data_IF_125082976640
#
_entry.id   IF_125082976640
#
_cell.length_a   1.000
_cell.length_b   1.000
_cell.length_c   1.000
_cell.angle_alpha   90.00
_cell.angle_beta   90.00
_cell.angle_gamma   90.00
#
_symmetry.space_group_name_H-M   'P 1'
#
loop_
_entity.id
_entity.type
_entity.pdbx_description
1 polymer ?
#
# COMPACT_ATOMS: atom_id res chain seq x y z
N UNK A 1 -23.57 0.48 7.04
CA UNK A 1 -22.64 -0.63 6.93
C UNK A 1 -21.46 -0.40 8.24
N UNK A 2 -21.24 -1.19 9.01
CA UNK A 2 -20.05 -1.06 10.62
C UNK A 2 -18.98 -1.51 9.63
N UNK A 3 -18.01 -0.41 9.57
CA UNK A 3 -16.62 -0.45 9.06
C UNK A 3 -16.16 -1.23 10.21
N UNK A 4 -15.13 -2.47 9.71
CA UNK A 4 -14.00 -3.50 10.57
C UNK A 4 -13.58 -2.38 10.78
N UNK A 5 -12.87 -1.39 10.44
CA UNK A 5 -11.69 0.15 10.89
C UNK A 5 -12.28 0.32 11.96
N UNK A 6 -13.24 0.07 12.58
CA UNK A 6 -13.81 0.55 14.03
C UNK A 6 -12.87 0.31 15.05
N UNK A 7 -12.58 -1.27 14.75
CA UNK A 7 -11.76 -2.02 15.84
C UNK A 7 -10.30 -1.29 15.68
N UNK A 8 -9.51 -0.75 14.90
CA UNK A 8 -8.25 -0.03 14.92
C UNK A 8 -8.49 1.31 15.57
N UNK A 9 -9.69 1.79 15.32
CA UNK A 9 -10.09 3.27 15.85
C UNK A 9 -10.37 2.83 17.84
N UNK A 10 -10.46 1.77 17.86
CA UNK A 10 -11.10 1.47 19.15
C UNK A 10 -9.73 1.17 20.62
N UNK A 11 -8.64 0.28 19.09
CA UNK A 11 -7.72 0.32 20.08
C UNK A 11 -6.80 1.26 20.24
N UNK A 12 -6.65 2.77 19.44
CA UNK A 12 -5.30 3.46 19.39
C UNK A 12 -6.52 4.16 20.26
N UNK A 13 -7.87 4.56 20.70
CA UNK A 13 -8.62 5.03 21.50
C UNK A 13 -7.92 4.32 23.00
N UNK A 14 -7.60 3.29 23.00
CA UNK A 14 -7.86 2.13 24.05
C UNK A 14 -6.31 2.61 24.69
N UNK A 15 -5.30 2.97 24.10
CA UNK A 15 -4.08 3.35 23.88
C UNK A 15 -3.32 4.78 24.29
N UNK A 16 -4.62 5.82 23.64
CA UNK A 16 -4.54 7.15 24.17
C UNK A 16 -4.92 7.41 25.68
N UNK A 17 -6.35 6.53 26.10
CA UNK A 17 -6.50 6.53 27.31
C UNK A 17 -5.69 6.04 28.47
N UNK A 18 -4.54 4.65 27.92
CA UNK A 18 -3.78 3.93 28.91
C UNK A 18 -2.58 4.79 29.26
N UNK A 19 -2.33 5.85 28.10
CA UNK A 19 -1.19 6.57 28.26
C UNK A 19 -1.69 8.08 29.17
N UNK A 20 -2.98 8.35 29.16
CA UNK A 20 -3.22 9.56 30.14
C UNK A 20 -3.54 8.94 31.38
N UNK A 21 -3.75 7.61 31.72
CA UNK A 21 -4.28 6.55 33.05
C UNK A 21 -2.14 6.34 33.22
N UNK A 22 -1.59 6.26 33.35
CA UNK A 22 -0.11 6.31 33.05
C UNK A 22 0.45 7.36 33.86
N UNK A 23 0.26 8.37 32.86
CA UNK A 23 0.67 9.60 33.53
C UNK A 23 -0.35 9.99 34.79
N UNK A 24 -1.47 9.98 34.76
CA UNK A 24 -1.87 10.33 35.96
C UNK A 24 -1.52 9.40 37.59
N UNK A 25 -1.14 8.09 37.12
CA UNK A 25 -0.69 7.13 38.01
C UNK A 25 0.37 7.67 38.47
N UNK A 26 1.65 7.72 37.44
CA UNK A 26 2.98 8.29 37.77
C UNK A 26 3.09 8.82 38.77
N UNK A 27 2.18 10.71 38.36
CA UNK A 27 1.65 11.48 39.06
C UNK A 27 1.55 11.58 40.59
N UNK A 28 0.36 10.66 40.84
CA UNK A 28 0.12 10.11 42.15
C UNK A 28 1.31 9.31 43.27
N UNK A 29 1.74 8.57 42.43
CA UNK A 29 2.46 8.08 43.30
C UNK A 29 3.60 8.55 43.56
N UNK A 30 4.23 9.67 42.63
CA UNK A 30 5.37 10.74 42.99
C UNK A 30 4.55 11.35 43.99
N UNK A 31 3.67 11.57 44.16
CA UNK A 31 3.04 12.72 44.92
C UNK A 31 2.77 12.16 46.88
N UNK A 32 2.66 11.12 46.43
CA UNK A 32 2.46 10.21 47.82
C UNK A 32 3.98 9.79 48.01
N UNK A 33 4.67 9.27 47.70
CA UNK A 33 6.09 9.10 48.00
C UNK A 33 7.14 10.41 48.52
N UNK A 34 6.67 11.62 47.76
CA UNK A 34 7.19 13.12 48.21
C UNK A 34 6.31 13.22 49.97
N UNK A 35 5.28 13.48 49.53
CA UNK A 35 4.60 14.60 50.87
C UNK A 35 4.29 12.70 51.71
N UNK A 36 3.82 11.90 51.68
CA UNK A 36 3.32 10.75 52.85
C UNK A 36 4.96 9.98 53.27
N UNK A 37 5.59 9.88 52.27
CA UNK A 37 6.72 8.76 52.86
C UNK A 37 8.39 9.69 52.90
N UNK A 38 8.23 10.78 52.93
CA UNK A 38 9.70 11.58 52.81
C UNK A 38 10.70 10.81 52.18
N UNK A 39 10.10 10.27 50.98
CA UNK A 39 11.41 9.43 50.26
C UNK A 39 11.81 10.00 48.70
N UNK A 40 13.00 10.51 48.64
CA UNK A 40 13.45 11.04 46.99
C UNK A 40 12.86 9.99 45.70
N UNK A 41 13.34 8.42 46.34
CA UNK A 41 13.24 7.52 45.26
C UNK A 41 13.08 6.03 45.92
N UNK A 42 12.44 5.52 45.27
CA UNK A 42 11.68 3.74 45.32
C UNK A 42 12.05 3.27 44.12
N UNK A 43 12.63 1.92 44.13
CA UNK A 43 12.86 1.04 43.57
C UNK A 43 11.74 0.21 42.94
N UNK A 44 10.73 0.19 43.49
CA UNK A 44 9.63 -0.78 43.14
C UNK A 44 8.42 0.26 42.48
N UNK A 45 8.77 1.59 42.48
CA UNK A 45 8.04 2.36 42.07
C UNK A 45 8.65 2.81 40.41
N UNK A 46 9.65 2.99 40.41
CA UNK A 46 10.52 3.24 39.42
C UNK A 46 10.49 1.79 38.73
N UNK A 47 10.32 0.67 38.98
CA UNK A 47 9.90 -0.36 38.19
C UNK A 47 8.95 -0.41 37.37
N UNK A 48 8.22 -0.64 38.27
CA UNK A 48 6.47 -0.08 37.95
C UNK A 48 5.97 0.90 36.58
N UNK A 49 6.94 1.56 36.69
CA UNK A 49 6.53 2.97 35.87
C UNK A 49 7.10 2.91 34.67
N UNK A 50 8.29 1.69 34.95
CA UNK A 50 9.51 1.58 33.86
C UNK A 50 8.55 0.21 33.01
N UNK A 51 7.99 -0.56 33.18
CA UNK A 51 7.20 -2.02 32.72
C UNK A 51 6.14 -0.89 31.95
N UNK A 52 4.81 -0.17 32.61
CA UNK A 52 4.17 0.34 32.15
C UNK A 52 4.54 1.31 31.11
N UNK A 53 5.61 1.85 30.83
CA UNK A 53 5.74 2.88 29.69
C UNK A 53 6.11 1.45 28.72
N UNK A 54 7.41 0.51 28.93
CA UNK A 54 7.53 -0.51 28.16
C UNK A 54 6.03 -1.19 27.28
N UNK A 55 5.37 -1.31 27.95
CA UNK A 55 4.18 -2.18 27.90
C UNK A 55 3.14 -0.94 26.91
N UNK A 56 3.66 -0.03 26.94
CA UNK A 56 2.80 1.15 26.40
C UNK A 56 3.78 1.47 25.03
N UNK A 57 4.66 1.93 25.08
CA UNK A 57 5.78 1.77 23.76
C UNK A 57 5.46 0.40 22.85
N UNK A 58 5.60 -0.60 23.55
CA UNK A 58 5.14 -2.19 22.33
C UNK A 58 3.89 -2.11 22.11
N UNK A 59 3.17 -1.62 22.86
CA UNK A 59 1.76 -1.26 22.25
C UNK A 59 1.75 -0.49 21.28
N UNK A 60 1.71 0.44 21.05
CA UNK A 60 1.94 1.62 20.17
C UNK A 60 2.94 1.66 19.13
N UNK A 61 3.82 0.97 19.20
CA UNK A 61 4.81 0.31 18.26
C UNK A 61 3.99 -0.79 17.21
N UNK A 62 4.00 -1.70 17.97
CA UNK A 62 2.99 -2.82 17.44
C UNK A 62 2.02 -2.03 16.29
N UNK A 63 1.01 -1.51 17.39
CA UNK A 63 -0.15 -0.98 16.54
C UNK A 63 -0.11 0.19 15.08
N UNK A 64 1.23 0.99 15.56
CA UNK A 64 1.59 1.70 14.46
C UNK A 64 2.16 1.01 12.83
N UNK A 65 2.70 -0.27 13.84
CA UNK A 65 3.65 -0.90 12.44
C UNK A 65 2.12 -1.59 11.58
N UNK A 66 1.35 -2.10 12.20
CA UNK A 66 0.28 -2.86 11.64
C UNK A 66 -0.95 -1.42 10.37
N UNK A 67 -0.84 -0.26 10.99
CA UNK A 67 -1.30 0.93 10.29
C UNK A 67 -0.98 1.49 9.47
N UNK A 68 0.59 1.58 9.56
CA UNK A 68 1.51 2.46 8.52
C UNK A 68 2.58 1.72 7.16
N UNK A 69 2.55 0.63 8.09
CA UNK A 69 3.96 -0.42 7.74
C UNK A 69 3.70 -1.22 7.06
N UNK A 70 2.24 -1.88 7.26
CA UNK A 70 1.02 -3.14 5.82
C UNK A 70 1.50 -3.28 5.17
N UNK A 71 2.58 -4.36 4.47
CA UNK A 71 2.43 -4.69 3.14
C UNK A 71 2.69 -6.17 2.71
N UNK A 72 1.11 -6.44 2.35
CA UNK A 72 0.59 -7.42 2.59
C UNK A 72 1.38 -8.44 1.25
N UNK A 73 0.54 -9.87 1.66
CA UNK A 73 1.08 -10.43 0.23
C UNK A 73 0.14 -10.79 -0.89
N UNK A 74 0.90 -10.36 -2.24
CA UNK A 74 -0.63 -10.56 -3.08
C UNK A 74 -1.57 -11.46 -3.65
N UNK A 75 -0.57 -12.68 -2.84
CA UNK A 75 -1.18 -13.94 -2.77
C UNK A 75 -2.20 -14.48 -1.80
N UNK A 76 -1.74 -13.46 -0.70
CA UNK A 76 -2.89 -14.03 0.41
C UNK A 76 -4.20 -13.77 -0.06
N UNK A 77 -4.85 -14.91 -0.21
CA UNK A 77 -6.28 -14.82 -0.61
C UNK A 77 -7.08 -14.67 0.84
N UNK A 78 -6.35 -14.65 1.94
CA UNK A 78 -7.38 -14.59 3.52
C UNK A 78 -7.38 -12.71 3.79
N UNK A 79 -6.69 -12.03 3.46
CA UNK A 79 -6.72 -10.92 3.52
C UNK A 79 -6.91 -10.30 2.28
N UNK A 80 -6.52 -10.38 0.81
CA UNK A 80 -6.77 -9.92 -0.15
C UNK A 80 -7.83 -10.24 -1.11
N UNK A 81 -8.26 -9.50 -1.66
CA UNK A 81 -9.58 -9.56 -2.60
C UNK A 81 -8.72 -8.74 -4.29
N UNK A 82 -7.80 -10.18 -4.94
CA UNK A 82 -7.27 -9.69 -6.20
C UNK A 82 -8.21 -9.71 -7.59
N UNK A 83 -7.99 -8.56 -8.11
CA UNK A 83 -9.24 -9.04 -9.81
C UNK A 83 -8.59 -8.05 -10.86
N UNK A 84 -8.10 -8.27 -11.45
CA UNK A 84 -7.43 -8.18 -13.18
C UNK A 84 -9.16 -7.83 -13.77
N UNK A 85 -8.15 -6.76 -14.62
CA UNK A 85 -8.74 -5.76 -15.78
C UNK A 85 -8.61 -5.74 -17.04
N UNK A 86 -8.93 -5.57 -18.09
CA UNK A 86 -8.21 -5.71 -19.63
C UNK A 86 -8.92 -4.63 -20.31
N UNK A 87 -8.50 -3.44 -20.15
CA UNK A 87 -8.98 -2.31 -21.02
C UNK A 87 -7.74 -2.07 -22.62
N UNK A 88 -8.44 -1.90 -23.71
CA UNK A 88 -7.61 -2.07 -24.90
C UNK A 88 -7.52 -0.56 -24.79
N UNK A 89 -6.22 -0.19 -25.35
CA UNK A 89 -5.09 0.68 -25.74
C UNK A 89 -5.94 2.07 -26.71
N UNK A 90 -5.55 2.99 -26.23
CA UNK A 90 -5.94 4.34 -27.13
C UNK A 90 -4.73 4.63 -28.14
N UNK A 91 -4.54 4.34 -28.93
CA UNK A 91 -3.30 4.91 -29.98
C UNK A 91 -3.64 6.70 -29.78
N UNK A 92 -2.54 7.42 -29.08
CA UNK A 92 -2.60 8.73 -29.59
C UNK A 92 -1.64 9.21 -31.31
N UNK A 93 -2.38 9.79 -31.53
CA UNK A 93 -2.27 10.14 -33.26
C UNK A 93 -1.71 11.53 -33.30
N UNK A 94 -1.03 12.50 -31.88
CA UNK A 94 -0.52 13.97 -32.60
C UNK A 94 0.02 13.73 -32.89
N UNK A 95 0.69 15.18 -32.72
CA UNK A 95 1.92 15.70 -34.08
C UNK A 95 3.16 14.61 -33.51
N UNK A 96 3.42 14.34 -34.56
CA UNK A 96 4.91 12.94 -34.70
C UNK A 96 4.19 11.61 -35.11
N UNK A 97 5.29 10.66 -34.46
CA UNK A 97 4.92 9.09 -34.66
C UNK A 97 3.65 9.07 -33.52
N UNK A 98 2.86 8.31 -34.28
CA UNK A 98 1.77 7.19 -33.06
C UNK A 98 2.18 6.75 -31.86
N UNK A 99 1.57 7.13 -30.58
CA UNK A 99 2.67 6.32 -29.83
C UNK A 99 0.94 5.76 -29.14
N UNK A 100 0.96 4.43 -27.90
CA UNK A 100 0.32 4.25 -27.18
C UNK A 100 0.71 4.83 -25.59
N UNK A 101 1.93 4.69 -25.59
CA UNK A 101 2.50 5.07 -23.92
C UNK A 101 3.84 6.05 -24.60
N UNK A 102 3.82 6.98 -23.88
CA UNK A 102 4.72 8.13 -23.31
C UNK A 102 5.30 7.88 -22.15
N UNK A 103 6.54 7.60 -22.21
CA UNK A 103 7.57 7.84 -21.16
C UNK A 103 7.97 8.51 -20.81
N UNK A 104 8.04 9.36 -19.76
CA UNK A 104 8.89 10.46 -19.20
C UNK A 104 9.65 10.22 -17.98
N UNK A 105 11.29 10.11 -18.65
CA UNK A 105 12.37 10.11 -17.62
C UNK A 105 12.62 11.05 -16.53
N UNK A 106 12.71 11.37 -15.31
CA UNK A 106 13.06 12.60 -14.69
C UNK A 106 14.55 12.24 -14.40
N UNK A 107 15.24 12.90 -14.83
CA UNK A 107 16.74 13.03 -14.76
C UNK A 107 17.59 13.20 -13.42
N UNK A 108 16.81 12.33 -12.17
CA UNK A 108 16.82 13.27 -10.79
C UNK A 108 17.33 11.63 -10.10
N UNK A 109 18.56 12.12 -9.06
CA UNK A 109 19.24 11.33 -7.94
C UNK A 109 18.25 9.64 -7.82
N UNK A 110 17.59 10.03 -7.95
CA UNK A 110 16.93 8.63 -8.07
C UNK A 110 16.03 8.71 -9.32
N UNK A 111 16.22 7.87 -9.88
CA UNK A 111 15.58 7.56 -11.34
C UNK A 111 14.20 7.11 -11.15
N UNK A 112 13.12 8.08 -11.79
CA UNK A 112 11.75 7.87 -11.45
C UNK A 112 11.07 7.75 -13.41
N UNK A 113 10.68 6.68 -13.64
CA UNK A 113 9.63 6.92 -14.93
C UNK A 113 8.37 7.27 -14.76
N UNK A 114 7.62 7.47 -15.68
CA UNK A 114 5.92 7.59 -15.57
C UNK A 114 5.98 7.62 -17.03
N UNK A 115 4.81 6.82 -16.82
CA UNK A 115 4.36 5.76 -18.14
C UNK A 115 2.69 6.81 -18.33
N UNK A 116 2.59 7.51 -19.42
CA UNK A 116 1.25 7.99 -19.78
C UNK A 116 0.65 7.15 -20.87
N UNK A 117 -0.52 6.94 -20.81
CA UNK A 117 -1.27 5.95 -21.83
C UNK A 117 -3.12 6.64 -21.77
N UNK A 118 -3.62 6.24 -23.02
CA UNK A 118 -5.22 6.42 -22.99
C UNK A 118 -5.82 5.34 -23.03
N UNK A 119 -6.60 5.20 -22.28
CA UNK A 119 -7.85 4.01 -22.40
C UNK A 119 -9.59 4.56 -22.83
N UNK A 120 -10.61 4.18 -23.23
CA UNK A 120 -11.63 4.45 -23.49
C UNK A 120 -12.20 5.98 -22.75
N UNK A 121 -11.93 7.21 -23.18
CA UNK A 121 -12.20 8.42 -21.97
C UNK A 121 -11.29 8.79 -21.12
N UNK A 122 -10.80 8.21 -21.09
CA UNK A 122 -9.30 8.64 -20.10
C UNK A 122 -7.75 8.74 -20.46
N UNK A 123 -6.94 9.48 -19.94
CA UNK A 123 -5.50 9.82 -19.86
C UNK A 123 -5.14 9.32 -18.46
N UNK A 124 -4.04 8.40 -18.11
CA UNK A 124 -3.56 7.34 -17.05
C UNK A 124 -2.08 8.33 -17.35
N UNK A 125 -1.83 8.50 -16.22
CA UNK A 125 -0.22 8.43 -15.84
C UNK A 125 0.46 7.75 -14.72
N UNK A 126 1.04 6.87 -14.92
CA UNK A 126 1.51 6.16 -13.83
C UNK A 126 3.12 6.29 -13.57
N UNK A 127 3.58 5.84 -12.50
CA UNK A 127 4.65 5.92 -11.84
C UNK A 127 5.34 4.40 -12.48
N UNK A 128 6.85 4.31 -12.95
CA UNK A 128 7.41 2.91 -12.75
C UNK A 128 7.03 1.58 -11.57
N UNK A 129 6.79 2.59 -10.49
CA UNK A 129 6.67 1.59 -9.35
C UNK A 129 5.51 0.77 -9.05
N UNK A 130 4.31 1.37 -10.18
CA UNK A 130 3.31 0.93 -9.95
C UNK A 130 2.70 0.36 -11.25
N UNK A 131 3.83 0.55 -12.16
CA UNK A 131 3.55 0.33 -13.88
C UNK A 131 4.90 -0.19 -14.45
N UNK A 132 4.34 -1.28 -15.88
CA UNK A 132 5.41 -1.86 -16.66
C UNK A 132 5.08 -1.77 -17.95
N UNK A 133 6.10 -1.84 -19.05
CA UNK A 133 5.36 -2.04 -19.76
C UNK A 133 6.21 -3.25 -20.50
N UNK A 134 5.38 -4.38 -21.28
CA UNK A 134 5.91 -5.37 -21.72
C UNK A 134 5.57 -4.80 -23.27
N UNK A 135 6.52 -5.41 -23.98
CA UNK A 135 6.14 -5.24 -25.50
C UNK A 135 6.69 -6.40 -26.53
N UNK A 136 6.45 -6.95 -27.66
CA UNK A 136 6.41 -7.78 -28.68
C UNK A 136 6.31 -9.45 -27.74
N UNK A 137 7.54 -10.01 -27.89
CA UNK A 137 7.18 -11.85 -27.52
C UNK A 137 6.68 -11.63 -25.69
N UNK A 138 7.52 -11.23 -25.48
CA UNK A 138 7.35 -10.79 -23.66
C UNK A 138 6.27 -10.67 -23.48
N UNK A 139 4.99 -11.66 -22.36
CA UNK A 139 4.24 -11.13 -22.15
C UNK A 139 4.23 -10.31 -20.65
N UNK A 140 5.06 -10.33 -19.90
CA UNK A 140 5.12 -9.84 -18.51
C UNK A 140 7.02 -8.55 -18.70
N UNK A 141 6.81 -7.72 -18.47
CA UNK A 141 8.06 -7.46 -17.78
C UNK A 141 8.67 -8.36 -16.12
N UNK A 142 9.82 -8.20 -16.47
CA UNK A 142 10.70 -8.46 -14.81
C UNK A 142 9.97 -7.62 -13.99
N UNK A 143 9.80 -6.49 -13.74
CA UNK A 143 9.17 -5.74 -12.62
C UNK A 143 7.59 -6.44 -12.58
N UNK A 144 7.03 -6.52 -13.58
CA UNK A 144 5.72 -7.04 -13.19
C UNK A 144 5.50 -8.95 -12.86
N UNK A 145 6.79 -9.51 -12.93
CA UNK A 145 6.11 -10.78 -12.37
C UNK A 145 5.94 -11.07 -10.80
N UNK A 146 6.24 -9.56 -9.98
CA UNK A 146 6.16 -9.71 -8.44
C UNK A 146 4.49 -10.01 -8.52
N UNK A 147 3.99 -9.44 -9.52
CA UNK A 147 2.25 -9.44 -9.40
C UNK A 147 1.26 -10.79 -10.16
N UNK A 148 0.88 -11.18 -9.33
CA UNK A 148 0.27 -12.86 -9.59
C UNK A 148 -0.56 -12.81 -11.20
N UNK A 149 0.36 -12.90 -12.08
CA UNK A 149 -0.99 -12.40 -13.28
C UNK A 149 -0.74 -13.93 -13.72
N UNK A 150 -2.28 -14.29 -14.30
CA UNK A 150 -2.03 -15.30 -15.17
C UNK A 150 -2.26 -15.69 -16.15
N UNK A 151 -1.08 -16.01 -16.44
CA UNK A 151 0.11 -16.81 -18.01
C UNK A 151 -1.27 -16.72 -18.94
N UNK A 152 -1.83 -17.53 -19.09
CA UNK A 152 -3.00 -18.33 -19.84
C UNK A 152 -4.09 -16.98 -19.95
N UNK A 153 -4.57 -16.16 -18.87
CA UNK A 153 -5.39 -15.17 -19.94
C UNK A 153 -4.41 -13.83 -20.51
N UNK A 154 -3.43 -13.90 -20.04
CA UNK A 154 -2.18 -12.69 -20.44
C UNK A 154 -2.48 -12.99 -22.03
N UNK A 155 -1.84 -14.34 -22.44
CA UNK A 155 -1.97 -14.92 -23.74
C UNK A 155 -3.19 -14.65 -24.55
N UNK A 156 -4.32 -15.11 -23.80
CA UNK A 156 -5.92 -15.09 -24.47
C UNK A 156 -5.79 -13.55 -24.63
N UNK A 157 -5.51 -12.43 -24.25
CA UNK A 157 -5.74 -11.23 -24.20
C UNK A 157 -4.75 -10.04 -25.76
N UNK A 158 -3.28 -10.80 -25.27
CA UNK A 158 -2.52 -10.94 -26.28
C UNK A 158 -3.22 -10.76 -27.59
N UNK A 159 -4.14 -12.09 -27.99
CA UNK A 159 -4.56 -12.31 -29.20
C UNK A 159 -6.10 -11.83 -29.25
N UNK A 160 -6.38 -11.06 -28.25
CA UNK A 160 -7.98 -10.60 -28.76
C UNK A 160 -7.85 -9.24 -29.08
N UNK A 161 -7.04 -8.45 -28.57
CA UNK A 161 -6.77 -7.12 -28.37
C UNK A 161 -5.20 -6.90 -29.47
N UNK A 162 -4.79 -7.67 -30.19
CA UNK A 162 -3.38 -7.45 -30.90
C UNK A 162 -2.50 -7.28 -29.87
N UNK A 163 -2.07 -7.97 -28.44
CA UNK A 163 -0.95 -7.42 -27.94
C UNK A 163 -1.36 -5.42 -27.29
N UNK A 164 -2.28 -4.81 -27.66
CA UNK A 164 -2.60 -3.80 -27.68
C UNK A 164 -3.55 -3.30 -26.50
N UNK A 165 -3.21 -3.50 -24.98
CA UNK A 165 -4.11 -3.31 -23.73
C UNK A 165 -3.43 -3.25 -22.25
N UNK A 166 -3.95 -2.33 -22.09
CA UNK A 166 -3.38 -2.62 -20.47
C UNK A 166 -4.27 -3.89 -19.28
N UNK A 167 -3.84 -4.47 -18.72
CA UNK A 167 -3.99 -5.27 -17.62
C UNK A 167 -3.89 -4.47 -16.08
N UNK A 168 -5.24 -4.09 -15.64
CA UNK A 168 -5.04 -3.22 -14.36
C UNK A 168 -5.44 -4.07 -13.24
N UNK A 169 -4.42 -4.60 -12.51
CA UNK A 169 -4.60 -5.54 -11.01
C UNK A 169 -4.51 -4.60 -10.00
N UNK A 170 -6.11 -4.79 -9.38
CA UNK A 170 -6.55 -4.50 -8.18
C UNK A 170 -6.35 -5.15 -6.96
N UNK A 171 -5.94 -4.56 -6.19
CA UNK A 171 -6.19 -6.00 -4.60
C UNK A 171 -6.77 -4.43 -3.80
N UNK A 172 -7.52 -5.55 -2.92
CA UNK A 172 -7.99 -4.69 -2.10
C UNK A 172 -8.30 -5.71 -0.77
N UNK A 173 -7.62 -4.75 0.20
CA UNK A 173 -8.24 -5.82 1.47
C UNK A 173 -9.69 -5.96 1.87
N UNK A 174 -9.59 -7.11 2.26
CA UNK A 174 -11.03 -7.80 2.61
C UNK A 174 -11.58 -7.33 3.66
N UNK A 175 -12.84 -6.85 4.04
CA UNK A 175 -13.85 -6.38 4.97
C UNK A 175 -13.66 -7.60 6.16
N UNK A 176 -12.27 -7.65 6.71
CA UNK A 176 -12.53 -8.58 7.82
C UNK A 176 -12.02 -8.09 9.30
N UNK A 177 -12.13 -8.42 10.16
CA UNK A 177 -11.66 -8.17 11.68
C UNK A 177 -9.92 -7.77 11.55
N UNK A 178 -9.23 -8.78 10.78
CA UNK A 178 -8.15 -8.65 11.04
C UNK A 178 -7.37 -7.36 10.26
N UNK A 179 -7.88 -7.22 9.25
CA UNK A 179 -7.57 -5.93 7.94
C UNK A 179 -7.75 -4.66 8.82
N UNK A 180 -9.47 -4.90 9.90
CA UNK A 180 -10.12 -3.97 10.51
C UNK A 180 -8.86 -3.23 11.86
N UNK A 181 -8.12 -4.11 12.18
CA UNK A 181 -7.06 -3.59 13.19
C UNK A 181 -6.05 -2.93 12.76
N UNK A 182 -5.51 -2.54 11.43
CA UNK A 182 -4.81 -1.59 10.56
C UNK A 182 -5.61 -0.86 10.30
N UNK A 183 -7.33 -0.72 10.10
CA UNK A 183 -7.72 0.21 9.81
C UNK A 183 -7.88 -0.03 8.13
N UNK A 184 -7.42 -0.89 7.24
CA UNK A 184 -6.73 -0.78 6.05
C UNK A 184 -8.27 -1.69 5.58
N UNK A 185 -9.50 -1.92 6.49
CA UNK A 185 -10.65 -3.40 5.52
C UNK A 185 -11.13 -2.12 4.44
N UNK A 186 -11.21 -2.76 3.47
CA UNK A 186 -11.88 -2.60 2.33
C UNK A 186 -10.99 -1.42 1.21
N UNK A 187 -9.33 -1.17 2.32
CA UNK A 187 -9.06 0.00 1.40
C UNK A 187 -8.42 -0.86 0.17
N UNK A 188 -7.69 0.09 -0.94
CA UNK A 188 -7.26 -0.20 -1.81
C UNK A 188 -5.90 -0.68 -1.30
N UNK A 189 -5.17 -2.27 -1.49
CA UNK A 189 -4.13 -2.46 -1.34
C UNK A 189 -2.88 -2.00 -2.06
N UNK A 190 -3.45 -2.68 -3.34
CA UNK A 190 -2.45 -2.05 -4.58
C UNK A 190 -3.24 -1.85 -5.92
N UNK A 191 -2.53 -1.74 -6.69
CA UNK A 191 -2.64 -0.88 -7.83
C UNK A 191 -1.64 -0.96 -9.00
N UNK A 192 -1.78 -2.34 -9.84
CA UNK A 192 -0.86 -2.32 -10.87
C UNK A 192 -1.19 -2.36 -12.02
N UNK A 193 -0.46 -1.80 -12.92
CA UNK A 193 -0.78 -1.17 -14.22
C UNK A 193 0.10 -2.53 -15.32
N UNK A 194 -0.13 -3.15 -15.86
CA UNK A 194 0.84 -4.01 -16.61
C UNK A 194 0.50 -3.61 -18.39
N UNK A 195 1.03 -2.66 -19.06
CA UNK A 195 0.74 -2.21 -19.99
C UNK A 195 1.29 -3.23 -21.00
N UNK A 196 0.90 -3.35 -22.40
CA UNK A 196 1.08 -4.45 -23.82
C UNK A 196 1.18 -3.55 -24.84
N UNK A 197 2.04 -3.68 -25.44
CA UNK A 197 2.19 -2.88 -26.29
C UNK A 197 2.55 -4.08 -27.58
N UNK A 198 2.46 -3.68 -28.97
CA UNK A 198 2.95 -5.06 -30.14
C UNK A 198 4.31 -4.39 -30.43
N UNK A 199 5.14 -3.43 -29.85
CA UNK A 199 5.93 -3.13 -30.82
C UNK A 199 6.79 -2.25 -29.99
N UNK A 200 8.43 -2.12 -29.92
CA UNK A 200 8.91 -0.86 -29.36
C UNK A 200 8.30 0.63 -29.69
N UNK A 201 8.35 0.51 -31.10
CA UNK A 201 8.15 1.67 -31.97
C UNK A 201 6.67 2.67 -31.90
N UNK A 202 6.07 1.51 -30.64
CA UNK A 202 4.90 2.53 -30.44
C UNK A 202 4.76 3.36 -29.00
N UNK A 203 6.49 3.04 -28.32
CA UNK A 203 6.82 3.75 -27.11
C UNK A 203 7.21 5.44 -27.57
N UNK A 204 6.89 6.09 -27.26
CA UNK A 204 7.14 7.29 -27.45
C UNK A 204 7.95 8.17 -25.94
N UNK A 205 9.40 8.37 -25.82
CA UNK A 205 10.41 8.95 -25.02
C UNK A 205 10.17 10.29 -25.21
N UNK A 206 9.75 11.04 -24.12
CA UNK A 206 10.00 12.37 -23.82
C UNK A 206 11.60 12.72 -23.11
#
# INVERSE_FOLDING_TARGET
MFSWNIIGILIWVAIILYLVFIIQNIRKRRIKMIIKQHKRFSWPNFLLNAIEIVILLVAAGWMFNQTFMDNPDLEDANRITSTVKYDPLIMNTGTGNSSYVTINSAKKKYGSQTYTFYRAGSKITASSDYASIAYGNTSLDVNAEKIPYVKKELAKMDKKYQRAYVAVYTAKYKKNWQNGIGMHAGHLATRYYLIRIPDASFIKQK
#
